data_IF_937551518226
#
_entry.id   IF_937551518226
#
_cell.length_a   1.000
_cell.length_b   1.000
_cell.length_c   1.000
_cell.angle_alpha   90.00
_cell.angle_beta   90.00
_cell.angle_gamma   90.00
#
_symmetry.space_group_name_H-M   'P 1'
#
loop_
_entity.id
_entity.type
_entity.pdbx_description
1 polymer ?
#
# COMPACT_ATOMS: atom_id res chain seq x y z
N UNK A 1 13.88 -15.54 35.74
CA UNK A 1 15.33 -16.61 35.51
C UNK A 1 15.86 -16.54 34.00
N UNK A 2 16.79 -17.95 33.74
CA UNK A 2 17.05 -18.34 32.39
C UNK A 2 16.14 -18.55 31.61
N UNK A 3 14.80 -19.40 31.80
CA UNK A 3 13.98 -19.99 30.94
C UNK A 3 13.15 -18.21 30.18
N UNK A 4 12.71 -17.84 31.38
CA UNK A 4 12.42 -16.16 31.32
C UNK A 4 13.05 -15.17 30.14
N UNK A 5 14.17 -15.15 30.10
CA UNK A 5 14.97 -14.33 29.50
C UNK A 5 14.89 -14.81 27.94
N UNK A 6 15.02 -16.41 27.83
CA UNK A 6 14.59 -16.90 26.23
C UNK A 6 13.54 -16.51 25.55
N UNK A 7 12.64 -17.10 26.80
CA UNK A 7 10.69 -16.49 26.38
C UNK A 7 11.18 -15.25 25.64
N UNK A 8 11.65 -14.10 26.38
CA UNK A 8 11.25 -12.84 26.16
C UNK A 8 12.12 -12.07 24.72
N UNK A 9 13.36 -12.91 24.56
CA UNK A 9 13.97 -12.71 23.30
C UNK A 9 13.34 -13.62 21.78
N UNK A 10 12.63 -14.94 22.25
CA UNK A 10 11.68 -14.84 21.08
C UNK A 10 10.64 -13.93 20.99
N UNK A 11 9.97 -13.37 22.04
CA UNK A 11 8.85 -12.14 22.11
C UNK A 11 9.29 -11.28 20.89
N UNK A 12 10.73 -11.08 21.04
CA UNK A 12 11.62 -9.66 20.98
C UNK A 12 11.72 -10.05 19.16
N UNK A 13 11.84 -10.89 19.15
CA UNK A 13 12.54 -11.92 17.46
C UNK A 13 11.07 -11.54 16.96
N UNK A 14 10.10 -12.08 17.54
CA UNK A 14 8.46 -11.98 16.59
C UNK A 14 8.21 -10.67 16.53
N UNK A 15 8.39 -9.67 17.95
CA UNK A 15 7.85 -8.18 17.78
C UNK A 15 8.98 -7.54 16.58
N UNK A 16 10.10 -7.72 16.22
CA UNK A 16 10.68 -7.26 15.15
C UNK A 16 10.42 -7.64 14.26
N UNK A 17 10.12 -8.67 13.70
CA UNK A 17 9.87 -9.22 12.59
C UNK A 17 8.43 -8.99 11.93
N UNK A 18 7.02 -8.47 12.90
CA UNK A 18 5.87 -7.71 12.68
C UNK A 18 6.16 -6.31 12.52
N UNK A 19 7.09 -5.68 13.07
CA UNK A 19 7.58 -4.07 12.86
C UNK A 19 8.10 -4.27 11.65
N UNK A 20 8.90 -5.11 11.33
CA UNK A 20 9.82 -4.46 9.90
C UNK A 20 8.65 -4.85 8.72
N UNK A 21 7.45 -5.81 8.96
CA UNK A 21 7.01 -5.70 8.04
C UNK A 21 6.11 -5.05 7.95
N UNK A 22 5.21 -4.05 8.77
CA UNK A 22 4.39 -3.26 9.26
C UNK A 22 4.98 -1.84 8.51
N UNK A 23 6.50 -1.72 9.00
CA UNK A 23 7.16 -0.40 8.06
C UNK A 23 6.99 -0.47 6.68
N UNK A 24 7.69 -1.67 5.89
CA UNK A 24 7.70 -2.12 4.24
C UNK A 24 5.96 -1.62 3.59
N UNK A 25 5.00 -2.13 4.80
CA UNK A 25 3.61 -1.89 3.94
C UNK A 25 3.18 -0.10 4.02
N UNK A 26 3.74 0.22 5.32
CA UNK A 26 3.35 1.71 5.53
C UNK A 26 4.38 2.37 4.55
N UNK A 27 5.52 1.71 3.86
CA UNK A 27 6.48 2.78 3.10
C UNK A 27 5.15 2.38 1.55
N UNK A 28 4.83 1.19 1.30
CA UNK A 28 4.06 1.20 -0.23
C UNK A 28 2.86 1.66 -0.07
N UNK A 29 2.07 1.98 1.06
CA UNK A 29 0.90 2.85 0.89
C UNK A 29 1.38 4.41 0.80
N UNK A 30 2.12 4.83 1.82
CA UNK A 30 2.82 5.85 1.43
C UNK A 30 2.97 6.16 -0.16
N UNK A 31 3.52 5.66 -0.73
CA UNK A 31 3.89 5.79 -2.31
C UNK A 31 2.43 5.61 -3.28
N UNK A 32 1.76 4.67 -2.76
CA UNK A 32 0.21 4.47 -3.41
C UNK A 32 -0.39 6.04 -3.52
N UNK A 33 -0.19 6.50 -2.12
CA UNK A 33 -0.84 7.39 -1.67
C UNK A 33 -0.80 8.65 -2.61
N UNK A 34 0.83 8.95 -2.78
CA UNK A 34 1.65 9.85 -3.23
C UNK A 34 1.40 9.57 -5.02
N UNK A 35 1.01 8.51 -5.80
CA UNK A 35 0.69 8.26 -6.62
C UNK A 35 -0.51 8.64 -7.23
N UNK A 36 -1.69 8.59 -6.11
CA UNK A 36 -3.22 9.03 -6.33
C UNK A 36 -3.00 9.94 -6.47
N UNK A 37 -2.41 10.87 -5.42
CA UNK A 37 -2.83 12.67 -5.08
C UNK A 37 -1.91 13.32 -6.28
N UNK A 38 -1.01 12.94 -7.18
CA UNK A 38 0.31 13.74 -8.08
C UNK A 38 -0.53 13.05 -9.12
N UNK A 39 -0.73 12.26 -9.67
CA UNK A 39 -1.03 11.40 -10.93
C UNK A 39 -2.71 11.17 -10.95
N UNK A 40 -3.27 12.09 -11.98
CA UNK A 40 -4.84 11.73 -12.48
C UNK A 40 -4.95 10.56 -13.09
N UNK A 41 -3.78 10.34 -13.79
CA UNK A 41 -3.83 9.15 -14.82
C UNK A 41 -3.65 7.98 -13.76
N UNK A 42 -3.31 7.83 -13.37
CA UNK A 42 -3.47 6.33 -11.93
C UNK A 42 -3.96 6.42 -11.12
N UNK A 43 -5.37 7.37 -10.61
CA UNK A 43 -6.35 7.53 -10.55
C UNK A 43 -7.72 6.83 -10.98
N UNK A 44 -7.27 7.24 -12.31
CA UNK A 44 -8.67 6.97 -13.57
C UNK A 44 -7.88 5.23 -13.32
N UNK A 45 -6.58 4.81 -13.87
CA UNK A 45 -6.78 3.57 -13.91
C UNK A 45 -6.89 2.70 -13.07
N UNK A 46 -6.85 3.37 -11.39
CA UNK A 46 -6.97 2.40 -10.44
C UNK A 46 -8.76 2.26 -10.09
N UNK A 47 -9.27 3.41 -10.25
CA UNK A 47 -10.65 3.50 -10.70
C UNK A 47 -11.47 2.85 -11.53
N UNK A 48 -10.69 2.45 -12.77
CA UNK A 48 -11.28 1.38 -14.14
C UNK A 48 -10.86 -0.15 -13.08
N UNK A 49 -9.78 0.17 -12.92
CA UNK A 49 -9.25 -1.78 -12.18
C UNK A 49 -9.75 -2.37 -10.94
N UNK A 50 -9.82 -1.45 -10.09
CA UNK A 50 -10.04 -1.95 -8.57
C UNK A 50 -11.71 -1.93 -8.35
N UNK A 51 -12.56 -0.57 -9.03
CA UNK A 51 -13.83 0.09 -8.63
C UNK A 51 -15.10 -0.34 -9.66
N UNK A 52 -14.50 -1.01 -10.48
CA UNK A 52 -14.94 -1.69 -11.88
C UNK A 52 -15.66 -0.36 -12.67
N UNK A 53 -15.05 1.07 -12.12
CA UNK A 53 -16.33 1.93 -12.90
C UNK A 53 -15.97 2.41 -14.52
N UNK A 54 -16.83 1.92 -14.67
CA UNK A 54 -17.20 1.69 -16.43
C UNK A 54 -18.69 1.67 -17.00
N UNK A 55 -19.31 3.16 -17.16
CA UNK A 55 -20.33 3.08 -17.58
C UNK A 55 -20.25 3.35 -19.05
N UNK A 56 -21.11 3.00 -19.51
CA UNK A 56 -21.15 2.94 -20.81
C UNK A 56 -21.67 5.24 -21.62
N UNK A 57 -20.16 5.47 -22.16
CA UNK A 57 -20.56 6.53 -22.75
C UNK A 57 -19.33 7.94 -21.95
N UNK A 58 -18.75 7.50 -21.28
CA UNK A 58 -17.41 8.65 -20.86
C UNK A 58 -16.69 8.28 -21.71
N UNK A 59 -16.31 9.89 -21.90
CA UNK A 59 -15.57 10.55 -23.05
C UNK A 59 -14.23 10.46 -22.70
N UNK A 60 -13.58 9.98 -23.50
CA UNK A 60 -11.84 10.01 -23.60
C UNK A 60 -11.25 10.90 -23.60
N UNK A 61 -10.82 11.62 -22.55
CA UNK A 61 -9.87 12.87 -22.69
C UNK A 61 -8.41 12.07 -22.81
N UNK A 62 -8.16 11.86 -23.69
CA UNK A 62 -6.88 11.37 -24.56
C UNK A 62 -5.91 13.04 -24.88
N UNK A 63 -5.47 13.83 -24.11
CA UNK A 63 -4.85 14.91 -23.48
C UNK A 63 -3.80 14.77 -25.30
N UNK A 64 -4.00 14.99 -26.27
CA UNK A 64 -3.22 14.65 -27.55
C UNK A 64 -2.01 15.85 -26.90
N UNK A 65 -0.66 15.19 -26.86
CA UNK A 65 0.48 16.44 -26.90
C UNK A 65 1.52 15.46 -26.60
#
# INVERSE_FOLDING_TARGET
>A
GVIDNYRMKEKLMVLKKVNHEMTLENIALKKNILLLRNDPSYIEMMARNELGMVKKGDLVYRQAQ
#
